data_IF_286703971550
#
_entry.id   IF_286703971550
#
_cell.length_a   1.000
_cell.length_b   1.000
_cell.length_c   1.000
_cell.angle_alpha   90.00
_cell.angle_beta   90.00
_cell.angle_gamma   90.00
#
_symmetry.space_group_name_H-M   'P 1'
#
loop_
_entity.id
_entity.type
_entity.pdbx_description
1 polymer ?
#
# COMPACT_ATOMS: atom_id res chain seq x y z
N UNK A 1 -0.43 -15.28 30.62
CA UNK A 1 0.18 -15.56 29.99
C UNK A 1 1.45 -14.87 29.13
N UNK A 2 2.72 -14.11 29.45
CA UNK A 2 3.29 -13.41 28.74
C UNK A 2 4.24 -14.00 27.61
N UNK A 3 3.83 -14.13 26.68
CA UNK A 3 4.10 -13.71 24.98
C UNK A 3 5.44 -13.79 24.68
N UNK A 4 6.70 -14.02 24.66
CA UNK A 4 7.69 -13.81 23.45
C UNK A 4 7.57 -13.18 22.53
N UNK A 5 6.95 -11.57 22.43
CA UNK A 5 7.10 -10.97 21.53
C UNK A 5 8.83 -10.89 20.89
N UNK A 6 8.96 -10.69 19.67
CA UNK A 6 10.32 -10.25 19.29
C UNK A 6 10.55 -8.44 20.14
N UNK A 7 11.59 -8.67 20.71
CA UNK A 7 11.59 -7.04 21.24
C UNK A 7 11.27 -5.99 20.00
N UNK A 8 10.58 -5.16 20.12
CA UNK A 8 10.55 -4.01 19.48
C UNK A 8 12.00 -3.12 18.90
N UNK A 9 12.23 -3.64 17.67
CA UNK A 9 13.43 -2.63 16.96
C UNK A 9 13.51 -1.42 17.26
N UNK A 10 12.28 -0.78 17.76
CA UNK A 10 12.21 0.72 16.86
C UNK A 10 11.21 0.74 18.53
N UNK A 11 11.05 1.99 18.84
CA UNK A 11 10.28 2.68 20.36
C UNK A 11 8.96 3.61 19.31
N UNK A 12 7.85 2.39 18.78
CA UNK A 12 6.58 3.64 18.02
C UNK A 12 6.49 4.84 18.67
N UNK A 13 6.74 5.86 19.60
CA UNK A 13 6.15 6.95 20.18
C UNK A 13 7.49 7.64 19.71
N UNK A 14 8.96 7.37 19.25
CA UNK A 14 9.55 7.99 18.64
C UNK A 14 9.37 8.14 17.15
N UNK A 15 8.70 7.09 16.53
CA UNK A 15 8.44 7.05 15.20
C UNK A 15 7.40 8.13 15.11
N UNK A 16 6.32 8.24 15.96
CA UNK A 16 5.29 9.07 15.90
C UNK A 16 5.77 10.92 16.09
N UNK A 17 6.90 10.75 17.04
CA UNK A 17 7.58 12.15 17.33
C UNK A 17 8.37 12.31 16.31
N UNK A 18 8.97 11.74 15.34
CA UNK A 18 9.83 12.60 14.56
C UNK A 18 9.19 12.58 13.10
N UNK A 19 7.77 11.92 12.70
CA UNK A 19 6.78 11.97 11.64
C UNK A 19 6.11 13.54 12.10
N UNK A 20 5.86 13.73 13.20
CA UNK A 20 4.90 15.41 13.29
C UNK A 20 5.87 16.28 13.48
N UNK A 21 6.95 16.06 14.06
CA UNK A 21 8.51 16.75 13.75
C UNK A 21 9.00 17.39 12.07
N UNK A 22 8.58 16.05 11.51
CA UNK A 22 8.39 16.25 9.42
C UNK A 22 7.40 17.11 9.28
N UNK A 23 6.07 16.88 9.95
CA UNK A 23 5.20 17.69 9.44
C UNK A 23 4.88 19.14 9.72
N UNK A 24 5.64 19.60 11.14
CA UNK A 24 5.51 20.49 11.95
C UNK A 24 6.45 21.38 10.86
N UNK A 25 7.55 20.91 10.58
CA UNK A 25 8.61 21.84 9.58
C UNK A 25 7.73 21.48 8.17
N UNK A 26 6.62 21.10 7.76
CA UNK A 26 6.82 21.10 6.05
C UNK A 26 7.31 20.38 5.42
N UNK A 27 7.92 19.68 5.79
CA UNK A 27 8.93 18.77 5.02
C UNK A 27 8.16 17.50 4.05
N UNK A 28 6.84 16.99 5.36
CA UNK A 28 6.18 16.08 5.26
C UNK A 28 4.55 16.82 5.04
N UNK A 29 3.69 16.88 3.90
CA UNK A 29 2.88 17.47 3.96
C UNK A 29 1.54 16.48 4.38
N UNK A 30 0.51 16.87 5.30
CA UNK A 30 -0.29 16.00 6.28
C UNK A 30 -1.45 17.24 6.28
N UNK A 31 -2.75 16.86 6.18
CA UNK A 31 -3.37 17.75 6.26
C UNK A 31 -4.91 17.15 7.95
N UNK A 32 -4.59 18.06 8.54
CA UNK A 32 -5.36 17.06 9.72
C UNK A 32 -6.87 17.42 9.58
N UNK A 33 -7.37 18.44 8.53
CA UNK A 33 -9.03 18.61 8.28
C UNK A 33 -9.19 17.76 6.88
N UNK A 34 -9.00 16.38 7.29
CA UNK A 34 -9.29 14.96 6.23
C UNK A 34 -10.67 14.87 6.43
N UNK A 35 -11.27 14.50 5.52
CA UNK A 35 -12.85 13.70 5.44
C UNK A 35 -13.24 12.69 4.80
N UNK A 36 -13.78 11.93 5.19
CA UNK A 36 -13.96 10.66 4.96
C UNK A 36 -15.24 10.66 4.39
N UNK A 37 -15.39 10.24 2.93
CA UNK A 37 -16.80 10.24 2.23
C UNK A 37 -16.89 8.68 2.01
N UNK A 38 -18.14 7.89 2.03
CA UNK A 38 -18.85 6.89 1.91
C UNK A 38 -19.52 7.05 0.59
N UNK A 39 -18.89 5.87 0.18
CA UNK A 39 -20.20 5.70 -1.14
C UNK A 39 -20.22 4.26 -1.53
N UNK A 40 -21.66 3.65 -1.86
CA UNK A 40 -21.76 2.31 -2.26
C UNK A 40 -21.85 2.41 -3.66
N UNK A 41 -21.63 0.89 -4.61
CA UNK A 41 -21.59 0.48 -5.70
C UNK A 41 -22.22 -0.53 -6.26
N UNK A 42 -23.70 -0.75 -6.43
CA UNK A 42 -24.07 -2.21 -7.27
C UNK A 42 -24.32 -3.10 -5.66
N UNK A 43 -24.26 -4.26 -6.02
CA UNK A 43 -24.27 -5.59 -5.05
C UNK A 43 -23.39 -5.18 -3.52
N UNK A 44 -22.46 -4.06 -3.40
CA UNK A 44 -21.17 -3.92 -2.35
C UNK A 44 -22.44 -2.47 -1.68
N UNK A 45 -23.65 -2.61 -1.49
CA UNK A 45 -24.86 -1.87 -1.02
C UNK A 45 -24.52 -2.51 0.61
N UNK A 46 -23.54 -3.16 1.34
CA UNK A 46 -23.73 -3.75 2.07
C UNK A 46 -22.45 -3.51 2.74
N UNK A 47 -21.08 -2.81 2.49
CA UNK A 47 -19.58 -2.36 2.43
C UNK A 47 -19.67 -0.84 1.62
N UNK A 48 -19.22 -0.23 1.90
CA UNK A 48 -18.71 1.59 1.72
C UNK A 48 -17.49 1.33 1.13
N UNK A 49 -17.44 2.08 -0.24
CA UNK A 49 -15.69 2.27 -0.68
C UNK A 49 -15.59 3.73 0.61
N UNK A 50 -14.51 4.42 0.67
CA UNK A 50 -13.79 5.21 1.50
C UNK A 50 -12.77 6.01 0.81
N UNK A 51 -13.75 7.11 0.31
CA UNK A 51 -12.56 8.54 -0.13
C UNK A 51 -12.03 9.40 0.98
N UNK A 52 -10.94 9.28 1.16
CA UNK A 52 -10.22 10.47 2.02
C UNK A 52 -9.91 11.26 1.22
N UNK A 53 -10.47 12.44 1.39
CA UNK A 53 -10.50 13.58 0.91
C UNK A 53 -9.15 14.20 1.40
N UNK A 54 -8.10 15.04 1.27
CA UNK A 54 -7.47 15.77 1.14
C UNK A 54 -6.13 16.21 1.33
N UNK A 55 -5.90 17.65 1.45
CA UNK A 55 -5.14 18.79 0.40
C UNK A 55 -3.49 18.17 0.70
N UNK A 56 -3.40 17.66 1.23
CA UNK A 56 -2.01 16.75 1.29
C UNK A 56 -1.39 16.19 -0.04
N UNK A 57 -2.72 15.32 -1.05
CA UNK A 57 -2.51 15.12 -2.08
C UNK A 57 -2.52 16.05 -3.29
N UNK A 58 -2.92 17.85 -3.17
CA UNK A 58 -2.86 18.49 -4.32
C UNK A 58 -1.22 18.90 -4.72
N UNK A 59 -0.75 18.53 -4.56
CA UNK A 59 1.26 19.05 -4.64
C UNK A 59 1.69 17.88 -5.09
N UNK A 60 0.85 16.84 -5.39
CA UNK A 60 1.27 15.44 -5.41
C UNK A 60 1.67 15.63 -7.11
N UNK A 61 2.81 15.42 -7.47
CA UNK A 61 3.09 15.77 -8.92
C UNK A 61 2.16 13.98 -9.41
N UNK A 62 1.26 14.65 -11.13
CA UNK A 62 0.47 13.48 -11.67
C UNK A 62 1.89 12.80 -12.15
N UNK A 63 1.23 11.68 -12.79
CA UNK A 63 2.46 10.95 -13.91
C UNK A 63 2.53 11.65 -15.23
N UNK A 64 1.87 12.79 -15.22
CA UNK A 64 1.44 13.50 -16.30
C UNK A 64 2.28 14.47 -17.23
N UNK A 65 2.88 15.20 -16.07
CA UNK A 65 3.48 16.11 -15.95
C UNK A 65 5.11 15.65 -16.03
N UNK A 66 5.84 15.83 -17.37
CA UNK A 66 7.29 15.89 -17.47
C UNK A 66 7.77 17.55 -17.23
N UNK A 67 8.86 17.53 -16.46
CA UNK A 67 9.31 18.01 -16.06
C UNK A 67 8.46 19.61 -15.33
N UNK A 68 8.62 19.85 -14.29
CA UNK A 68 8.55 20.71 -13.16
C UNK A 68 8.78 20.44 -11.89
N UNK A 69 9.80 20.03 -11.68
CA UNK A 69 10.47 19.79 -9.92
C UNK A 69 12.12 20.28 -9.93
N UNK A 70 12.06 21.42 -10.88
CA UNK A 70 13.36 22.51 -10.79
C UNK A 70 12.81 23.34 -9.77
N UNK A 71 12.60 23.58 -8.31
CA UNK A 71 12.47 24.73 -8.04
C UNK A 71 11.34 24.37 -6.72
N UNK A 72 11.46 24.54 -5.68
CA UNK A 72 12.44 25.10 -4.32
C UNK A 72 12.29 24.89 -3.28
N UNK A 73 12.77 24.38 -2.40
CA UNK A 73 12.68 23.72 -0.82
C UNK A 73 14.27 23.29 -0.18
N UNK A 74 14.92 24.22 0.11
CA UNK A 74 16.48 24.27 0.89
C UNK A 74 17.30 23.17 0.44
N UNK A 75 18.21 23.88 0.12
CA UNK A 75 19.54 23.69 -0.06
C UNK A 75 20.38 22.37 0.69
N UNK A 76 19.90 21.47 0.54
CA UNK A 76 20.34 20.21 0.43
C UNK A 76 20.57 19.49 -1.05
N UNK A 77 21.96 19.20 -1.63
CA UNK A 77 22.42 18.60 -2.77
C UNK A 77 20.74 17.30 -3.05
N UNK A 78 20.10 17.26 -4.40
CA UNK A 78 19.58 16.43 -4.80
C UNK A 78 20.46 14.75 -4.90
N UNK A 79 20.87 14.21 -3.62
CA UNK A 79 21.81 13.35 -3.59
C UNK A 79 21.24 12.05 -3.20
N UNK A 80 20.71 11.49 -4.54
CA UNK A 80 19.91 9.99 -4.72
C UNK A 80 20.79 9.18 -4.53
N UNK A 81 20.19 7.84 -3.51
CA UNK A 81 21.07 6.83 -3.50
C UNK A 81 21.25 6.42 -4.95
N UNK A 82 22.74 5.42 -5.05
CA UNK A 82 22.83 4.60 -6.42
C UNK A 82 21.66 3.88 -6.75
N UNK A 83 21.05 4.15 -7.65
CA UNK A 83 20.33 3.08 -8.27
C UNK A 83 18.54 3.12 -7.97
N UNK A 84 18.68 4.53 -6.67
CA UNK A 84 17.16 4.77 -6.73
C UNK A 84 16.46 6.30 -7.05
N UNK A 85 15.08 6.51 -7.36
CA UNK A 85 14.61 7.13 -7.95
C UNK A 85 13.90 8.43 -6.78
N UNK A 86 14.16 7.79 -5.36
CA UNK A 86 13.78 8.56 -4.63
C UNK A 86 14.42 9.54 -3.44
N UNK A 87 13.93 10.16 -3.63
CA UNK A 87 15.06 11.36 -2.65
C UNK A 87 14.48 11.49 -1.18
N UNK A 88 14.99 10.97 -0.20
CA UNK A 88 15.01 10.70 0.91
C UNK A 88 16.35 11.61 2.01
N UNK A 89 16.43 12.73 1.50
CA UNK A 89 17.25 13.44 1.77
C UNK A 89 15.92 13.88 3.08
N UNK A 90 16.23 13.66 4.38
CA UNK A 90 15.65 14.38 5.65
C UNK A 90 14.10 14.27 5.79
N UNK A 91 13.78 13.14 5.39
CA UNK A 91 12.54 12.34 5.59
C UNK A 91 12.89 11.23 6.86
N UNK A 92 13.96 10.71 6.67
CA UNK A 92 14.78 9.56 7.77
C UNK A 92 14.01 9.34 9.02
N UNK A 93 13.24 8.63 9.06
CA UNK A 93 12.61 7.95 10.67
C UNK A 93 13.40 7.71 11.66
N UNK A 94 14.96 7.92 11.71
CA UNK A 94 15.65 7.29 13.08
C UNK A 94 15.85 5.71 13.55
N UNK A 95 16.36 5.66 14.41
CA UNK A 95 16.95 4.43 14.78
C UNK A 95 16.14 3.09 14.09
N UNK A 96 17.52 1.96 13.73
CA UNK A 96 17.12 0.56 14.02
C UNK A 96 16.22 0.29 12.46
N UNK A 97 16.41 0.50 11.21
CA UNK A 97 16.35 -0.63 9.89
C UNK A 97 17.20 -1.34 9.75
N UNK A 98 16.77 -2.54 9.54
CA UNK A 98 17.81 -3.58 9.11
C UNK A 98 18.78 -3.63 8.40
N UNK A 99 19.95 -4.40 8.35
CA UNK A 99 20.98 -3.63 7.53
C UNK A 99 20.59 -3.97 6.25
N UNK A 100 19.59 -4.03 5.74
CA UNK A 100 18.46 -4.07 4.32
C UNK A 100 17.73 -3.07 3.94
N UNK A 101 16.78 -2.68 4.71
CA UNK A 101 16.16 -1.82 4.99
C UNK A 101 16.56 -0.20 5.52
N UNK A 102 15.52 0.70 5.47
CA UNK A 102 14.99 1.91 6.25
C UNK A 102 13.78 2.58 5.76
N UNK A 103 13.45 3.14 6.59
CA UNK A 103 12.29 3.88 6.81
C UNK A 103 12.31 5.31 6.38
N UNK A 104 11.51 5.84 5.72
CA UNK A 104 11.44 7.21 5.26
C UNK A 104 9.91 7.63 6.10
N UNK A 105 9.62 8.88 6.34
CA UNK A 105 8.21 9.44 5.86
C UNK A 105 7.62 9.43 4.33
N UNK A 106 6.52 9.26 4.15
CA UNK A 106 6.44 9.62 3.06
C UNK A 106 5.93 11.49 2.74
N UNK A 107 6.62 11.77 2.33
CA UNK A 107 6.02 13.15 1.61
C UNK A 107 4.38 13.77 1.38
N UNK A 108 3.62 12.73 0.68
CA UNK A 108 2.81 13.18 0.40
C UNK A 108 1.85 11.54 1.11
N UNK A 109 1.23 12.60 2.29
CA UNK A 109 0.66 11.58 3.11
C UNK A 109 -0.90 11.46 3.36
N UNK A 110 -2.11 10.68 3.51
CA UNK A 110 -3.10 10.69 3.73
C UNK A 110 -3.34 9.72 5.41
N UNK A 111 -2.19 10.12 6.16
CA UNK A 111 -2.51 9.03 7.70
C UNK A 111 -1.22 9.55 8.34
N UNK A 112 -1.35 9.15 9.83
CA UNK A 112 -0.70 9.75 10.51
C UNK A 112 -0.13 8.65 11.36
N UNK A 113 1.31 8.32 11.12
CA UNK A 113 2.09 8.32 10.16
C UNK A 113 1.86 7.55 9.05
N UNK A 114 2.08 8.21 7.87
CA UNK A 114 2.17 7.12 6.44
C UNK A 114 3.63 7.02 6.33
N UNK A 115 5.18 5.72 5.90
CA UNK A 115 5.92 5.54 6.03
C UNK A 115 6.14 5.23 5.05
N UNK A 116 7.08 4.70 4.53
CA UNK A 116 7.58 4.21 3.19
C UNK A 116 8.85 3.17 3.87
N UNK A 117 8.66 2.02 3.61
CA UNK A 117 10.22 1.45 3.88
C UNK A 117 10.96 0.54 2.80
N UNK A 118 12.26 1.34 2.64
CA UNK A 118 13.03 1.08 0.89
C UNK A 118 14.04 0.14 1.52
N UNK A 119 14.28 -1.24 0.54
CA UNK A 119 15.82 -1.74 0.64
C UNK A 119 16.56 -0.10 0.29
N UNK A 120 17.82 -0.79 1.38
CA UNK A 120 19.00 0.02 1.25
C UNK A 120 19.75 -0.01 -0.16
N UNK A 121 19.93 -1.47 -1.01
CA UNK A 121 19.91 -1.38 -2.35
C UNK A 121 19.11 -1.05 -3.34
N UNK A 122 19.47 0.56 -3.81
CA UNK A 122 18.82 1.34 -4.79
C UNK A 122 18.61 0.95 -5.83
N UNK A 123 19.45 -0.57 -6.63
CA UNK A 123 18.98 -1.23 -7.64
C UNK A 123 17.71 -2.38 -7.48
N UNK A 124 17.00 -2.64 -6.35
CA UNK A 124 15.98 -3.47 -6.13
C UNK A 124 14.93 -3.00 -6.30
N UNK A 125 14.27 -3.27 -7.46
CA UNK A 125 13.12 -2.77 -8.36
C UNK A 125 11.39 -3.43 -7.55
N UNK A 126 11.03 -2.46 -7.71
CA UNK A 126 9.32 -2.61 -7.50
C UNK A 126 8.78 -3.35 -8.37
N UNK A 127 9.13 -3.92 -9.63
CA UNK A 127 8.93 -4.95 -10.02
C UNK A 127 8.98 -6.37 -9.89
N UNK A 128 10.03 -6.76 -8.96
CA UNK A 128 11.01 -7.91 -8.07
C UNK A 128 9.70 -8.30 -6.80
N UNK A 129 9.11 -9.54 -6.78
CA UNK A 129 8.53 -9.98 -5.64
C UNK A 129 9.13 -9.38 -4.46
N UNK A 130 8.65 -9.65 -3.34
CA UNK A 130 8.32 -9.35 -2.33
C UNK A 130 8.99 -10.70 -1.53
N UNK A 131 10.56 -11.08 -0.68
CA UNK A 131 11.31 -11.53 -0.03
C UNK A 131 11.09 -12.13 1.17
N UNK A 132 11.69 -12.95 2.19
CA UNK A 132 12.18 -12.85 3.27
C UNK A 132 12.47 -11.72 3.87
N UNK A 133 13.24 -10.98 3.48
CA UNK A 133 14.09 -9.71 4.40
C UNK A 133 13.39 -8.98 4.15
N UNK A 134 12.33 -8.64 2.89
CA UNK A 134 11.46 -7.39 2.93
C UNK A 134 10.44 -7.84 4.12
N UNK A 135 10.13 -8.85 4.30
CA UNK A 135 8.47 -8.95 5.25
C UNK A 135 9.40 -9.47 7.04
N UNK A 136 10.66 -9.21 6.92
CA UNK A 136 11.27 -9.62 8.50
C UNK A 136 11.21 -8.03 8.72
N UNK A 137 11.90 -7.06 7.92
CA UNK A 137 11.82 -5.48 8.35
C UNK A 137 10.70 -4.99 8.55
N UNK A 138 9.60 -5.74 7.55
CA UNK A 138 8.06 -4.82 7.71
C UNK A 138 7.86 -5.42 9.32
N UNK A 139 7.72 -6.98 9.70
CA UNK A 139 7.21 -7.33 10.27
C UNK A 139 7.96 -6.55 11.71
N UNK A 140 9.09 -6.93 11.84
CA UNK A 140 9.82 -5.68 13.05
C UNK A 140 8.87 -4.64 13.35
N UNK A 141 8.51 -3.67 12.28
CA UNK A 141 8.17 -2.37 12.15
C UNK A 141 6.56 -2.36 13.03
N UNK A 142 6.09 -3.86 12.10
CA UNK A 142 4.40 -4.14 12.85
C UNK A 142 4.26 -4.10 14.57
N UNK A 143 5.41 -4.84 14.79
CA UNK A 143 5.39 -5.70 15.51
C UNK A 143 5.87 -4.37 16.86
N UNK A 144 6.24 -3.30 16.43
CA UNK A 144 6.59 -2.00 17.00
C UNK A 144 5.84 -0.67 17.42
N UNK A 145 4.71 -0.96 16.03
CA UNK A 145 3.72 -0.13 16.26
C UNK A 145 2.63 -0.30 16.23
N UNK A 146 2.19 -1.89 16.78
CA UNK A 146 0.83 -2.54 17.00
C UNK A 146 0.45 -2.36 18.31
N UNK A 147 -0.33 -1.51 19.08
CA UNK A 147 -0.37 -1.97 20.06
C UNK A 147 -2.20 -2.27 20.06
N UNK A 148 -2.54 -2.25 21.38
CA UNK A 148 -4.40 -2.81 22.04
C UNK A 148 -5.14 -2.13 21.16
N UNK A 149 -4.87 -1.11 20.92
CA UNK A 149 -6.08 0.17 20.07
C UNK A 149 -5.81 0.23 18.51
N UNK A 150 -4.80 -0.10 18.31
CA UNK A 150 -4.47 0.37 16.55
C UNK A 150 -3.69 -0.65 15.83
N UNK A 151 -3.74 -0.81 15.13
CA UNK A 151 -3.11 -2.03 14.11
C UNK A 151 -2.76 -0.74 13.19
N UNK A 152 -1.76 -1.64 12.38
CA UNK A 152 -0.72 -0.96 11.04
C UNK A 152 -1.08 -1.87 9.69
N UNK A 153 -1.50 -1.28 9.10
CA UNK A 153 -1.03 -2.29 7.63
C UNK A 153 0.32 -1.46 6.91
N UNK A 154 0.90 -2.54 6.17
CA UNK A 154 1.88 -2.71 5.27
C UNK A 154 1.38 -2.76 4.06
N UNK A 155 1.53 -2.19 2.58
CA UNK A 155 1.24 -2.56 1.02
C UNK A 155 2.16 -2.55 0.46
N UNK A 156 2.24 -3.23 -0.85
CA UNK A 156 3.36 -3.59 -2.18
C UNK A 156 2.48 -2.85 -3.55
N UNK A 157 3.19 -2.13 -4.36
CA UNK A 157 2.40 -1.93 -5.49
C UNK A 157 3.67 -3.02 -6.34
N UNK A 158 3.41 -3.75 -6.91
CA UNK A 158 4.48 -4.56 -7.73
C UNK A 158 4.32 -4.26 -9.55
N UNK A 159 5.04 -3.31 -9.59
CA UNK A 159 5.45 -3.05 -11.29
C UNK A 159 4.50 -1.88 -11.66
N UNK A 160 4.32 -1.83 -12.74
CA UNK A 160 4.05 -0.68 -13.17
C UNK A 160 2.63 -0.35 -13.28
N UNK A 161 1.40 -1.34 -13.89
CA UNK A 161 0.60 -2.27 -13.69
C UNK A 161 -0.05 -2.04 -12.18
N UNK A 162 0.82 -2.74 -11.46
CA UNK A 162 0.51 -2.53 -9.58
C UNK A 162 0.09 -1.17 -9.18
N UNK A 163 0.42 -0.13 -9.77
CA UNK A 163 0.64 0.65 -9.76
C UNK A 163 1.44 1.69 -8.56
N UNK A 164 2.49 1.61 -9.11
CA UNK A 164 3.98 1.95 -8.37
C UNK A 164 4.03 3.35 -9.34
N UNK A 165 4.52 4.23 -8.33
CA UNK A 165 4.51 5.59 -8.61
C UNK A 165 6.74 5.40 -8.86
N UNK A 166 6.74 4.81 -7.97
CA UNK A 166 8.48 4.70 -8.14
C UNK A 166 9.22 3.24 -8.51
N UNK A 167 10.45 3.19 -9.15
CA UNK A 167 11.20 1.95 -9.41
C UNK A 167 11.99 1.53 -8.36
N UNK A 168 12.66 2.16 -7.24
CA UNK A 168 13.44 1.49 -6.51
C UNK A 168 12.54 0.77 -5.12
N UNK A 169 12.52 -0.44 -4.73
CA UNK A 169 11.79 -1.22 -4.41
C UNK A 169 11.18 -0.97 -3.11
N UNK A 170 9.93 -0.63 -2.80
CA UNK A 170 9.98 -0.24 -1.23
C UNK A 170 7.99 -0.55 -1.01
N UNK A 171 8.21 -1.16 0.55
CA UNK A 171 6.47 -0.94 0.59
C UNK A 171 6.11 0.08 1.60
N UNK A 172 4.85 -0.08 1.89
CA UNK A 172 4.18 1.49 2.25
C UNK A 172 3.50 0.81 3.79
N UNK A 173 3.68 1.56 5.07
CA UNK A 173 3.20 1.62 6.02
C UNK A 173 2.31 2.36 6.95
N UNK A 174 1.40 2.31 7.40
CA UNK A 174 0.53 3.43 8.04
C UNK A 174 -0.75 2.65 8.84
N UNK A 175 -1.52 3.72 9.50
CA UNK A 175 -2.50 2.72 10.58
C UNK A 175 -3.47 2.48 9.55
N UNK A 176 -3.70 1.32 9.94
CA UNK A 176 -4.82 0.25 9.61
C UNK A 176 -5.91 1.20 9.04
N UNK A 177 -6.46 2.10 8.03
CA UNK A 177 -7.66 2.78 7.91
C UNK A 177 -9.13 2.07 8.21
N UNK A 178 -9.49 2.47 9.50
CA UNK A 178 -11.20 2.05 9.79
C UNK A 178 -12.04 2.12 8.30
N UNK A 179 -13.09 1.11 8.16
CA UNK A 179 -13.42 0.76 6.78
C UNK A 179 -12.77 0.33 5.98
N UNK A 180 -13.94 0.26 4.82
CA UNK A 180 -13.61 -0.31 3.18
C UNK A 180 -14.14 -1.60 3.29
N UNK A 181 -14.37 -2.44 2.02
CA UNK A 181 -15.30 -3.68 1.81
C UNK A 181 -14.23 -4.38 2.37
N UNK A 182 -12.66 -4.55 2.14
CA UNK A 182 -12.12 -5.37 2.29
C UNK A 182 -11.40 -5.59 3.56
N UNK A 183 -11.20 -4.52 4.24
CA UNK A 183 -10.65 -4.54 5.49
C UNK A 183 -11.66 -4.77 6.38
N UNK A 184 -12.70 -4.00 6.37
CA UNK A 184 -14.06 -4.78 7.14
C UNK A 184 -14.19 -6.40 6.89
N UNK A 185 -13.70 -7.32 6.11
CA UNK A 185 -14.04 -8.00 5.73
C UNK A 185 -12.95 -9.21 6.65
N UNK A 186 -11.61 -9.04 6.32
CA UNK A 186 -10.35 -9.23 6.41
C UNK A 186 -10.32 -9.30 7.93
N UNK A 187 -10.81 -8.44 8.59
CA UNK A 187 -10.72 -7.81 9.95
C UNK A 187 -11.73 -8.57 10.85
N UNK A 188 -12.96 -9.40 10.04
CA UNK A 188 -14.04 -10.11 10.75
C UNK A 188 -13.91 -11.97 10.95
N UNK A 189 -14.47 -12.59 11.28
CA UNK A 189 -14.50 -13.49 11.43
C UNK A 189 -15.77 -14.15 10.39
N UNK A 190 -16.31 -12.75 9.84
CA UNK A 190 -17.15 -13.48 8.44
C UNK A 190 -16.86 -14.29 7.22
N UNK A 191 -17.41 -15.87 7.49
CA UNK A 191 -17.23 -16.38 6.26
C UNK A 191 -17.58 -15.98 5.04
N UNK A 192 -18.59 -15.48 4.99
CA UNK A 192 -19.35 -14.65 3.99
C UNK A 192 -18.33 -13.35 3.06
N UNK A 193 -17.33 -14.27 2.23
CA UNK A 193 -16.64 -13.24 1.17
C UNK A 193 -17.59 -12.30 0.37
N UNK A 194 -17.06 -10.54 0.58
CA UNK A 194 -17.91 -9.73 -0.91
C UNK A 194 -17.30 -10.33 -1.64
N UNK A 195 -18.56 -9.80 -2.44
CA UNK A 195 -18.15 -10.05 -4.24
C UNK A 195 -17.80 -8.98 -5.00
N UNK A 196 -16.49 -8.75 -4.73
CA UNK A 196 -15.59 -7.83 -5.47
C UNK A 196 -15.62 -8.61 -6.34
N UNK A 197 -15.54 -7.43 -7.74
CA UNK A 197 -15.66 -7.57 -9.29
C UNK A 197 -13.84 -8.25 -9.98
N UNK A 198 -13.06 -8.42 -8.91
CA UNK A 198 -12.04 -9.12 -9.96
C UNK A 198 -11.24 -10.04 -8.59
N UNK A 199 -10.31 -10.43 -9.22
CA UNK A 199 -9.44 -11.90 -8.57
C UNK A 199 -8.43 -11.24 -7.23
N UNK A 200 -8.88 -11.77 -6.18
CA UNK A 200 -7.97 -11.80 -4.95
C UNK A 200 -7.60 -13.05 -4.05
N UNK A 201 -6.56 -13.35 -3.86
CA UNK A 201 -6.12 -14.42 -3.02
C UNK A 201 -5.58 -13.65 -1.54
N UNK A 202 -6.38 -14.53 -0.57
CA UNK A 202 -5.81 -14.07 0.81
C UNK A 202 -5.71 -15.00 1.84
N UNK A 203 -4.76 -15.00 3.05
CA UNK A 203 -4.77 -15.46 3.99
C UNK A 203 -5.34 -14.98 5.55
N UNK A 204 -6.27 -15.69 6.06
CA UNK A 204 -6.14 -14.83 7.73
C UNK A 204 -5.25 -15.63 8.64
N UNK A 205 -4.77 -14.86 9.56
CA UNK A 205 -3.73 -15.28 10.37
C UNK A 205 -4.54 -15.81 11.84
N UNK A 206 -5.18 -17.02 12.09
CA UNK A 206 -5.88 -17.35 13.31
C UNK A 206 -4.68 -17.48 14.17
N UNK A 207 -3.67 -17.52 14.60
CA UNK A 207 -2.83 -17.41 15.60
C UNK A 207 -2.23 -16.01 15.49
N UNK A 208 -1.88 -15.27 16.92
CA UNK A 208 -1.05 -13.72 16.73
C UNK A 208 0.04 -14.12 16.76
N UNK A 209 0.61 -15.35 16.80
CA UNK A 209 2.16 -15.59 16.12
C UNK A 209 2.74 -15.70 15.20
N UNK A 210 2.34 -15.73 14.21
CA UNK A 210 2.98 -15.79 13.10
C UNK A 210 4.60 -15.15 12.56
N UNK A 211 5.33 -15.74 12.13
CA UNK A 211 6.47 -15.16 11.86
C UNK A 211 6.90 -14.94 10.65
N UNK A 212 7.49 -14.03 10.68
CA UNK A 212 7.66 -13.35 8.85
C UNK A 212 8.26 -14.33 8.00
N UNK A 213 8.65 -15.04 8.58
CA UNK A 213 9.34 -16.41 7.05
C UNK A 213 7.78 -17.10 6.82
N UNK A 214 7.11 -17.41 7.73
CA UNK A 214 5.68 -17.90 7.45
C UNK A 214 4.82 -17.15 6.17
N UNK A 215 5.15 -15.85 6.75
CA UNK A 215 4.34 -14.92 5.91
C UNK A 215 4.80 -14.73 4.90
N UNK A 216 6.12 -14.61 4.43
CA UNK A 216 6.34 -14.63 3.68
C UNK A 216 6.60 -15.68 2.61
N UNK A 217 6.46 -17.02 2.82
CA UNK A 217 6.35 -18.51 2.42
C UNK A 217 4.62 -18.34 1.99
N UNK A 218 3.79 -17.72 2.33
CA UNK A 218 2.53 -17.80 2.20
C UNK A 218 2.31 -16.55 1.30
N UNK A 219 2.53 -15.71 1.06
CA UNK A 219 2.98 -14.65 0.26
C UNK A 219 3.12 -15.43 -1.19
N UNK A 220 4.46 -15.91 -1.15
CA UNK A 220 5.17 -16.61 -2.61
C UNK A 220 3.70 -18.12 -2.96
N UNK A 221 2.79 -18.29 -2.42
CA UNK A 221 1.77 -19.32 -2.85
C UNK A 221 0.75 -18.80 -3.17
N UNK A 222 0.41 -17.24 -2.87
CA UNK A 222 -0.51 -16.56 -2.83
C UNK A 222 -0.53 -15.86 -4.28
N UNK A 223 1.54 -15.41 -4.56
CA UNK A 223 1.14 -14.95 -5.89
C UNK A 223 1.63 -16.21 -6.97
N UNK A 224 1.97 -17.02 -6.89
CA UNK A 224 1.86 -18.05 -7.70
C UNK A 224 0.12 -18.08 -8.04
N UNK A 225 -0.86 -17.95 -7.83
CA UNK A 225 -2.32 -17.67 -7.81
C UNK A 225 -2.68 -16.96 -8.53
N UNK A 226 -2.08 -15.53 -8.04
CA UNK A 226 -2.03 -14.18 -8.69
C UNK A 226 -1.59 -14.48 -10.01
N UNK A 227 -0.29 -14.71 -10.22
CA UNK A 227 0.26 -14.98 -11.37
C UNK A 227 -0.42 -15.71 -12.21
N UNK A 228 -1.11 -17.27 -12.19
CA UNK A 228 -1.96 -18.22 -12.94
C UNK A 228 -2.67 -17.26 -13.68
N UNK A 229 -3.89 -16.83 -12.56
CA UNK A 229 -4.80 -15.72 -12.91
C UNK A 229 -4.83 -15.03 -14.10
N UNK A 230 -3.15 -13.71 -13.65
CA UNK A 230 -2.89 -12.98 -14.59
C UNK A 230 -2.43 -13.41 -15.82
N UNK A 231 -1.94 -14.86 -15.71
CA UNK A 231 -1.16 -15.03 -17.31
C UNK A 231 -2.59 -15.39 -18.26
N UNK A 232 -3.65 -15.99 -17.41
CA UNK A 232 -4.75 -16.43 -17.89
C UNK A 232 -5.84 -15.40 -18.78
N UNK A 233 -5.12 -14.20 -18.05
CA UNK A 233 -6.18 -12.48 -18.35
C UNK A 233 -5.68 -12.56 -19.44
N UNK A 234 -4.44 -11.89 -19.35
CA UNK A 234 -3.42 -11.55 -20.30
C UNK A 234 -3.12 -12.13 -21.55
N UNK A 235 -2.59 -13.37 -21.75
CA UNK A 235 -2.17 -14.13 -22.41
C UNK A 235 -0.16 -14.31 -22.32
N UNK A 236 -0.19 -13.35 -21.54
CA UNK A 236 1.40 -13.32 -21.47
C UNK A 236 1.95 -14.12 -20.25
N UNK A 237 3.31 -13.96 -20.79
CA UNK A 237 4.62 -14.52 -19.26
C UNK A 237 5.04 -13.69 -18.58
N UNK A 238 5.76 -13.68 -17.47
CA UNK A 238 6.51 -12.81 -16.76
C UNK A 238 7.78 -12.88 -16.73
N UNK A 239 8.27 -11.94 -17.58
CA UNK A 239 9.88 -11.52 -17.24
C UNK A 239 10.53 -12.32 -16.67
N UNK A 240 11.51 -13.04 -16.88
CA UNK A 240 12.61 -13.25 -15.65
C UNK A 240 12.98 -12.56 -15.21
N UNK A 241 13.23 -13.39 -13.49
CA UNK A 241 13.24 -11.78 -12.25
C UNK A 241 12.22 -10.76 -11.80
N UNK A 242 11.20 -10.66 -12.36
CA UNK A 242 10.31 -10.50 -12.16
C UNK A 242 9.13 -10.74 -11.43
N UNK A 243 8.05 -10.33 -10.56
CA UNK A 243 6.62 -10.67 -10.46
C UNK A 243 5.72 -10.55 -11.51
N UNK A 244 4.71 -10.84 -11.69
CA UNK A 244 3.16 -10.30 -12.21
C UNK A 244 3.07 -9.03 -11.63
N UNK A 245 2.69 -7.87 -11.99
CA UNK A 245 1.95 -6.72 -11.62
C UNK A 245 0.73 -7.55 -10.86
N UNK A 246 0.87 -7.05 -9.61
CA UNK A 246 -0.48 -6.98 -8.42
C UNK A 246 0.19 -6.21 -7.15
N UNK A 247 -0.88 -6.15 -6.11
CA UNK A 247 -0.99 -5.32 -5.34
C UNK A 247 -0.96 -6.29 -3.93
N UNK A 248 -0.20 -6.08 -2.87
CA UNK A 248 -0.01 -6.59 -1.44
C UNK A 248 -0.38 -5.45 -0.67
N UNK A 249 -1.36 -6.28 0.39
CA UNK A 249 -1.74 -5.37 1.64
C UNK A 249 -1.60 -6.50 2.45
N UNK A 250 -1.00 -6.35 3.62
CA UNK A 250 -1.02 -7.12 5.11
C UNK A 250 -1.00 -6.56 6.43
N UNK A 251 -1.38 -7.36 7.39
CA UNK A 251 -1.46 -6.70 8.66
C UNK A 251 -0.73 -8.17 9.29
N UNK A 252 -0.31 -7.83 10.86
CA UNK A 252 -0.24 -8.91 11.65
C UNK A 252 -1.29 -9.88 11.34
N UNK A 253 -2.46 -10.28 11.08
CA UNK A 253 -3.74 -11.22 10.58
C UNK A 253 -4.21 -11.52 9.74
N UNK A 254 -3.14 -10.88 8.57
CA UNK A 254 -3.92 -11.00 7.24
C UNK A 254 -3.04 -10.78 6.26
N UNK A 255 -2.59 -11.38 5.29
CA UNK A 255 -2.27 -11.09 3.74
C UNK A 255 -3.65 -11.15 3.02
N UNK A 256 -3.30 -10.17 2.21
CA UNK A 256 -3.90 -10.14 0.28
C UNK A 256 -2.72 -10.11 -0.51
N UNK A 257 -3.26 -10.68 -2.01
CA UNK A 257 -2.42 -10.70 -2.94
C UNK A 257 -3.45 -10.27 -4.25
N UNK A 258 -3.50 -9.44 -4.93
CA UNK A 258 -4.42 -8.95 -5.77
C UNK A 258 -3.48 -8.80 -7.55
N UNK A 259 -3.89 -9.53 -8.02
CA UNK A 259 -3.33 -9.77 -9.66
C UNK A 259 -4.01 -8.26 -10.21
N UNK A 260 -2.74 -7.66 -10.97
CA UNK A 260 -3.22 -5.84 -11.62
C UNK A 260 -3.36 -6.13 -13.05
N UNK A 261 -4.06 -5.48 -13.81
CA UNK A 261 -4.40 -5.39 -15.45
C UNK A 261 -3.90 -4.17 -15.92
N UNK A 262 -3.90 -2.91 -15.04
CA UNK A 262 -3.74 -1.82 -15.01
C UNK A 262 -3.88 -1.01 -13.84
N UNK A 263 -3.06 0.20 -13.95
CA UNK A 263 -2.65 1.18 -12.43
C UNK A 263 -3.79 2.24 -12.36
N UNK A 264 -4.42 2.76 -13.73
CA UNK A 264 -5.66 3.36 -13.45
C UNK A 264 -6.44 3.44 -14.81
N UNK A 265 -7.85 3.90 -14.40
CA UNK A 265 -8.77 3.63 -16.07
C UNK A 265 -8.61 5.22 -16.66
N UNK A 266 -7.75 6.22 -15.95
CA UNK A 266 -7.58 7.33 -16.69
C UNK A 266 -7.13 7.89 -15.97
N UNK A 267 -6.70 9.48 -16.32
CA UNK A 267 -5.61 10.58 -15.31
C UNK A 267 -6.08 10.34 -14.77
N UNK A 268 -7.21 10.47 -13.80
CA UNK A 268 -7.65 10.96 -12.25
C UNK A 268 -8.64 10.14 -11.41
N UNK A 269 -7.88 8.76 -12.05
CA UNK A 269 -9.19 7.60 -11.43
C UNK A 269 -7.94 6.53 -11.49
N UNK A 270 -6.94 5.90 -10.80
CA UNK A 270 -5.86 5.65 -10.40
C UNK A 270 -6.21 4.92 -8.76
N UNK A 271 -5.41 3.83 -8.65
CA UNK A 271 -5.49 2.95 -7.44
C UNK A 271 -4.22 2.45 -7.08
N UNK A 272 -3.77 2.55 -5.90
CA UNK A 272 -3.28 1.48 -5.39
C UNK A 272 -3.61 0.13 -4.52
N UNK A 273 -2.59 -0.62 -4.03
CA UNK A 273 -3.07 -1.65 -2.83
C UNK A 273 -4.56 -1.10 -1.80
N UNK A 274 -4.50 -0.10 -0.99
CA UNK A 274 -5.65 0.05 -0.14
C UNK A 274 -6.85 0.59 -1.45
N UNK A 275 -6.71 1.08 -2.63
CA UNK A 275 -8.05 1.43 -3.76
C UNK A 275 -8.32 0.25 -4.12
N UNK A 276 -7.66 -0.49 -4.19
CA UNK A 276 -8.48 -2.41 -4.16
C UNK A 276 -9.05 -2.76 -3.12
N UNK A 277 -8.42 -2.83 -2.10
CA UNK A 277 -9.33 -2.98 -0.56
C UNK A 277 -10.69 -1.71 -0.27
N UNK A 278 -10.72 -0.75 -1.35
CA UNK A 278 -11.84 0.09 -1.09
C UNK A 278 -11.45 1.48 -0.25
N UNK A 279 -10.46 1.98 -0.49
CA UNK A 279 -9.74 3.10 0.27
C UNK A 279 -9.46 3.71 -0.62
N UNK A 280 -9.88 4.98 -1.29
CA UNK A 280 -9.14 5.99 -2.09
C UNK A 280 -8.88 7.22 -1.62
N UNK A 281 -7.19 7.90 -1.67
CA UNK A 281 -7.18 8.83 -0.99
C UNK A 281 -7.45 9.95 -2.34
N UNK A 282 -8.07 11.13 -2.39
CA UNK A 282 -8.55 11.85 -3.23
C UNK A 282 -7.84 13.43 -2.75
N UNK A 283 -7.67 14.47 -3.93
CA UNK A 283 -7.28 15.58 -3.64
C UNK A 283 -8.60 16.49 -3.52
N UNK A 284 -9.33 16.13 -4.07
CA UNK A 284 -10.75 17.00 -4.70
C UNK A 284 -12.04 16.07 -4.91
N UNK A 285 -13.21 16.91 -4.37
CA UNK A 285 -14.71 16.39 -4.57
C UNK A 285 -14.63 15.88 -6.26
N UNK A 286 -14.30 16.54 -6.72
CA UNK A 286 -14.21 16.37 -8.75
C UNK A 286 -13.74 14.74 -8.61
N UNK A 287 -12.43 14.15 -7.97
CA UNK A 287 -12.14 13.19 -8.62
C UNK A 287 -12.97 12.52 -7.51
N UNK A 288 -13.71 12.20 -6.94
CA UNK A 288 -14.70 11.70 -6.12
C UNK A 288 -15.87 11.48 -7.16
N UNK A 289 -16.36 12.64 -8.05
CA UNK A 289 -17.16 12.42 -8.68
C UNK A 289 -16.93 11.58 -10.02
N UNK A 290 -16.05 11.71 -10.21
CA UNK A 290 -14.72 11.13 -11.85
C UNK A 290 -15.08 9.32 -11.45
N UNK A 291 -15.03 8.94 -10.29
CA UNK A 291 -15.07 7.88 -9.68
C UNK A 291 -16.33 6.69 -9.73
N UNK A 292 -17.05 8.23 -9.12
CA UNK A 292 -18.74 7.40 -9.13
C UNK A 292 -19.27 7.67 -10.28
N UNK A 293 -19.03 8.25 -11.18
CA UNK A 293 -19.49 8.50 -12.88
C UNK A 293 -19.20 7.22 -13.84
N UNK A 294 -17.62 6.68 -13.63
CA UNK A 294 -17.08 5.90 -13.83
C UNK A 294 -17.50 4.31 -13.91
N UNK A 295 -18.41 4.16 -12.01
CA UNK A 295 -18.76 3.15 -11.30
C UNK A 295 -17.31 2.70 -10.73
N UNK A 296 -17.45 2.40 -9.90
CA UNK A 296 -16.77 1.89 -8.79
C UNK A 296 -16.24 0.35 -8.76
N UNK A 297 -16.97 0.05 -9.09
CA UNK A 297 -17.10 -2.23 -9.05
C UNK A 297 -16.74 -1.77 -10.44
N UNK A 298 -16.83 -1.70 -11.47
CA UNK A 298 -16.32 -1.64 -13.08
C UNK A 298 -15.30 -1.43 -13.33
N UNK A 299 -14.98 -0.04 -12.46
CA UNK A 299 -13.04 0.94 -12.70
C UNK A 299 -12.30 -0.26 -12.02
N UNK A 300 -12.69 -1.02 -10.69
CA UNK A 300 -11.63 -2.00 -9.92
C UNK A 300 -11.96 -3.44 -10.77
N UNK A 301 -12.49 -4.04 -11.59
CA UNK A 301 -12.83 -5.06 -12.30
C UNK A 301 -12.09 -4.69 -13.50
N UNK A 302 -11.75 -3.33 -13.92
CA UNK A 302 -10.76 -3.07 -15.20
C UNK A 302 -9.37 -3.07 -14.75
N UNK A 303 -9.37 -2.78 -12.98
CA UNK A 303 -7.90 -2.23 -12.85
C UNK A 303 -7.18 -3.73 -12.50
N UNK A 304 -8.58 -4.91 -11.96
CA UNK A 304 -7.78 -6.08 -11.70
C UNK A 304 -7.70 -7.13 -12.39
N UNK A 305 -7.25 -8.34 -12.01
CA UNK A 305 -7.94 -9.33 -13.14
C UNK A 305 -9.30 -9.70 -12.96
N UNK A 306 -10.20 -9.72 -13.70
CA UNK A 306 -11.44 -9.84 -13.66
C UNK A 306 -12.18 -11.16 -13.33
N UNK A 307 -12.78 -11.24 -11.95
CA UNK A 307 -13.21 -12.98 -11.51
C UNK A 307 -14.63 -12.98 -12.68
N UNK A 308 -14.41 -13.88 -13.33
CA UNK A 308 -15.59 -14.36 -14.02
C UNK A 308 -16.59 -14.77 -13.22
N UNK A 309 -17.90 -13.69 -12.87
CA UNK A 309 -18.98 -14.03 -12.91
C UNK A 309 -19.40 -15.11 -13.34
N UNK A 310 -19.46 -16.32 -12.06
CA UNK A 310 -19.77 -18.00 -12.81
C UNK A 310 -21.28 -17.64 -13.19
N UNK A 311 -21.81 -17.96 -13.97
CA UNK A 311 -23.03 -18.09 -14.66
C UNK A 311 -23.51 -19.47 -13.77
N UNK A 312 -24.03 -19.15 -12.62
CA UNK A 312 -24.62 -20.08 -11.68
C UNK A 312 -26.07 -19.93 -12.21
#
# INVERSE_FOLDING_TARGET
MTYDRPAPTTDGSALLSTFDALTKSGLVLYDESQKVVEHTDGDLKVRSFHFVLTKALIKKPTLSTPDQSSASGNGLSKQLTPGSDIDTNGFEMGHSESSTHFLIANKFCFSRPHLMMLTRNGYCRQYEPLNKTDFEAAWGTLASLNDATKDYVVFFNCGKDGGCSRLHKHVQLMPLPVGGFAVDYLNSDSTKEPKVPFEWFYQRFQDSAVSASKVAGTYLNLLQQATEAWKASTGKDVPDGQACPHNVAFTSRWIVVIPRRKAAVNKEAGVNSLGMLGIIAVATEKEIENWVKLGLTNSLSELGVSRGVGVI
#
